data_IF_994326573567
#
_entry.id   IF_994326573567
#
_cell.length_a   1.000
_cell.length_b   1.000
_cell.length_c   1.000
_cell.angle_alpha   90.00
_cell.angle_beta   90.00
_cell.angle_gamma   90.00
#
_symmetry.space_group_name_H-M   'P 1'
#
loop_
_entity.id
_entity.type
_entity.pdbx_description
1 polymer ?
#
# COMPACT_ATOMS: atom_id res chain seq x y z
N UNK A 1 26.37 -3.54 -5.65
CA UNK A 1 26.73 -4.39 -4.51
C UNK A 1 25.72 -5.23 -4.89
N UNK A 2 25.13 -6.58 -4.76
CA UNK A 2 24.08 -7.11 -4.61
C UNK A 2 23.70 -7.67 -3.22
N UNK A 3 22.35 -7.15 -2.93
CA UNK A 3 22.26 -7.49 -1.34
C UNK A 3 21.96 -9.19 -1.62
N UNK A 4 22.76 -9.73 -0.56
CA UNK A 4 22.67 -10.90 -0.45
C UNK A 4 21.39 -11.10 0.71
N UNK A 5 20.42 -11.71 -0.04
CA UNK A 5 18.92 -12.21 0.60
C UNK A 5 19.33 -12.89 2.13
N UNK A 6 18.57 -12.21 3.17
CA UNK A 6 18.96 -12.83 4.49
C UNK A 6 17.65 -13.85 5.25
N UNK A 7 17.29 -15.18 4.83
CA UNK A 7 15.96 -15.22 4.35
C UNK A 7 16.12 -16.52 6.20
N UNK A 8 16.32 -16.39 7.32
CA UNK A 8 16.65 -16.40 8.43
C UNK A 8 16.69 -15.35 9.50
N UNK A 9 15.94 -15.39 10.52
CA UNK A 9 15.96 -14.75 11.65
C UNK A 9 16.71 -15.18 12.99
N UNK A 10 17.34 -14.47 13.50
CA UNK A 10 17.92 -14.83 14.49
C UNK A 10 18.01 -14.51 15.75
N UNK A 11 17.75 -15.16 17.09
CA UNK A 11 17.13 -14.55 18.18
C UNK A 11 17.61 -12.98 18.59
N UNK A 12 19.02 -12.86 18.18
CA UNK A 12 19.24 -12.02 18.77
C UNK A 12 18.33 -10.37 17.75
N UNK A 13 18.23 -10.97 17.01
CA UNK A 13 17.11 -9.65 15.86
C UNK A 13 15.71 -9.58 16.55
N UNK A 14 15.55 -10.88 16.81
CA UNK A 14 13.55 -10.61 17.39
C UNK A 14 13.86 -10.36 18.82
N UNK A 15 14.94 -9.99 19.70
CA UNK A 15 15.36 -9.41 20.98
C UNK A 15 15.05 -7.74 20.39
N UNK A 16 16.62 -7.47 19.93
CA UNK A 16 16.12 -6.04 19.33
C UNK A 16 14.59 -5.67 18.44
N UNK A 17 14.28 -6.56 17.87
CA UNK A 17 12.90 -5.91 17.23
C UNK A 17 11.90 -5.64 18.60
N UNK A 18 11.82 -6.90 19.31
CA UNK A 18 10.54 -6.60 20.72
C UNK A 18 11.10 -5.21 21.19
N UNK A 19 12.56 -5.21 22.01
CA UNK A 19 13.12 -3.85 22.48
C UNK A 19 12.43 -2.99 22.65
N UNK A 20 12.99 -2.77 20.88
CA UNK A 20 12.37 -1.63 19.82
C UNK A 20 11.07 -1.15 19.74
N UNK A 21 10.55 -2.22 19.67
CA UNK A 21 9.03 -1.72 19.89
C UNK A 21 8.18 -1.57 21.49
N UNK A 22 8.27 -2.44 21.90
CA UNK A 22 8.17 -1.98 23.44
C UNK A 22 8.50 -0.97 23.63
N UNK A 23 9.35 -0.22 23.50
CA UNK A 23 10.37 0.86 23.98
C UNK A 23 9.27 2.08 23.35
N UNK A 24 9.12 2.11 21.65
CA UNK A 24 7.54 3.02 20.81
C UNK A 24 6.59 2.69 21.88
N UNK A 25 5.99 1.51 22.45
CA UNK A 25 5.18 1.97 22.94
C UNK A 25 5.12 2.28 24.10
N UNK A 26 5.52 2.35 24.96
CA UNK A 26 6.26 3.37 26.33
C UNK A 26 5.88 4.57 26.04
N UNK A 27 7.14 5.10 24.89
CA UNK A 27 6.85 6.49 24.86
C UNK A 27 5.91 7.31 23.86
N UNK A 28 4.96 6.23 23.25
CA UNK A 28 4.02 6.30 22.66
C UNK A 28 4.41 6.67 20.85
N UNK A 29 5.19 6.54 20.68
CA UNK A 29 5.19 6.24 18.86
C UNK A 29 4.57 4.64 18.64
N UNK A 30 4.79 5.00 17.28
CA UNK A 30 4.50 3.98 16.16
C UNK A 30 5.11 2.82 16.13
N UNK A 31 4.27 1.28 15.77
CA UNK A 31 5.05 0.34 15.30
C UNK A 31 5.39 0.27 14.27
N UNK A 32 4.97 1.33 13.37
CA UNK A 32 5.86 1.69 12.12
C UNK A 32 6.90 2.06 12.04
N UNK A 33 7.05 3.23 12.92
CA UNK A 33 8.51 3.96 13.27
C UNK A 33 9.54 3.33 13.57
N UNK A 34 8.69 2.37 14.22
CA UNK A 34 9.71 1.08 15.35
C UNK A 34 10.71 0.35 14.27
N UNK A 35 9.47 -0.01 13.47
CA UNK A 35 9.89 -1.08 12.13
C UNK A 35 10.67 -0.42 11.32
N UNK A 36 10.82 0.52 10.68
CA UNK A 36 11.59 1.57 10.51
C UNK A 36 13.11 1.40 11.21
N UNK A 37 13.07 1.64 12.46
CA UNK A 37 14.41 1.91 12.86
C UNK A 37 14.76 0.91 12.80
N UNK A 38 14.58 -0.53 12.93
CA UNK A 38 14.87 -1.48 13.02
C UNK A 38 15.23 -2.10 12.09
N UNK A 39 14.72 -2.17 10.97
CA UNK A 39 14.96 -2.13 9.40
C UNK A 39 16.03 -1.78 8.85
N UNK A 40 16.41 -0.31 9.50
CA UNK A 40 18.21 0.02 9.04
C UNK A 40 18.74 -0.30 9.80
N UNK A 41 19.18 -0.54 11.05
CA UNK A 41 19.65 -1.26 11.66
C UNK A 41 20.30 -2.80 11.61
N UNK A 42 19.24 -3.72 10.95
CA UNK A 42 19.25 -5.11 10.36
C UNK A 42 19.33 -5.25 8.90
N UNK A 43 19.63 -3.91 8.17
CA UNK A 43 19.69 -3.99 6.93
C UNK A 43 18.18 -4.74 6.30
N UNK A 44 17.36 -5.18 6.87
CA UNK A 44 15.77 -5.60 6.29
C UNK A 44 15.26 -4.41 6.16
N UNK A 45 14.22 -4.84 5.27
CA UNK A 45 12.60 -3.92 5.33
C UNK A 45 11.94 -3.89 6.29
N UNK A 46 10.63 -2.59 6.37
CA UNK A 46 10.03 -2.42 7.76
C UNK A 46 8.94 -3.55 7.08
N UNK A 47 8.70 -4.20 6.27
CA UNK A 47 7.41 -4.85 6.15
C UNK A 47 8.34 -6.37 6.71
N UNK A 48 9.02 -6.74 6.48
CA UNK A 48 9.34 -8.02 7.15
C UNK A 48 9.91 -7.63 8.81
N UNK A 49 10.27 -6.70 9.16
CA UNK A 49 10.36 -6.63 10.50
C UNK A 49 8.79 -6.48 11.36
N UNK A 50 7.67 -6.06 10.38
CA UNK A 50 6.10 -6.56 10.63
C UNK A 50 5.88 -7.61 10.62
N UNK A 51 6.21 -8.20 9.18
CA UNK A 51 5.54 -9.44 9.08
C UNK A 51 6.30 -10.38 10.80
N UNK A 52 7.42 -10.56 10.84
CA UNK A 52 8.27 -11.55 11.79
C UNK A 52 7.74 -11.03 12.77
N UNK A 53 7.28 -9.72 13.47
CA UNK A 53 6.54 -9.05 14.40
C UNK A 53 5.05 -9.67 14.74
N UNK A 54 4.28 -9.81 13.73
CA UNK A 54 3.10 -10.28 14.12
C UNK A 54 2.80 -11.77 14.05
N UNK A 55 3.68 -12.22 13.12
CA UNK A 55 3.77 -13.96 13.34
C UNK A 55 4.04 -14.66 14.48
N UNK A 56 5.17 -14.00 15.11
CA UNK A 56 6.04 -14.74 16.36
C UNK A 56 6.15 -14.05 17.25
N UNK A 57 7.08 -12.54 17.61
CA UNK A 57 7.38 -12.19 18.57
C UNK A 57 5.89 -11.66 19.25
N UNK A 58 4.99 -10.77 18.92
CA UNK A 58 3.96 -10.29 19.32
C UNK A 58 3.02 -11.73 19.99
N UNK A 59 3.40 -12.59 19.64
CA UNK A 59 2.60 -13.47 20.76
C UNK A 59 3.26 -13.55 21.66
N UNK A 60 4.57 -13.80 21.75
CA UNK A 60 5.45 -14.45 22.71
C UNK A 60 5.72 -13.47 24.25
N UNK A 61 5.68 -11.84 23.68
CA UNK A 61 5.66 -10.97 24.56
C UNK A 61 4.51 -10.00 24.88
N UNK A 62 3.15 -11.02 24.62
CA UNK A 62 1.85 -10.23 25.07
C UNK A 62 1.84 -9.74 26.94
N UNK A 63 2.41 -10.37 27.59
CA UNK A 63 2.50 -9.85 28.70
C UNK A 63 3.44 -8.48 28.88
N UNK A 64 4.45 -8.31 28.14
CA UNK A 64 5.01 -7.03 28.35
C UNK A 64 5.20 -6.08 27.74
N UNK A 65 3.88 -6.51 26.38
CA UNK A 65 3.07 -5.08 25.63
C UNK A 65 2.00 -4.77 26.96
N UNK A 66 1.68 -5.12 27.43
CA UNK A 66 0.95 -5.23 28.33
C UNK A 66 1.04 -4.09 29.64
N UNK A 67 2.46 -4.80 29.30
CA UNK A 67 3.30 -4.00 30.83
C UNK A 67 3.34 -2.04 30.21
N UNK A 68 4.01 -2.32 28.89
CA UNK A 68 4.24 -0.98 28.46
C UNK A 68 2.97 -0.58 28.10
N UNK A 69 2.17 -0.89 27.45
CA UNK A 69 0.95 0.02 27.28
C UNK A 69 0.72 0.67 29.02
N UNK A 70 0.41 -0.05 29.96
CA UNK A 70 0.22 0.26 31.14
C UNK A 70 1.52 1.90 32.21
N UNK A 71 2.35 1.43 31.40
CA UNK A 71 3.50 2.84 31.74
C UNK A 71 3.00 3.61 30.78
N UNK A 72 2.89 3.63 29.45
CA UNK A 72 2.89 4.80 28.77
C UNK A 72 1.77 5.11 29.63
N UNK A 73 0.60 4.77 30.00
CA UNK A 73 -0.87 5.65 31.07
C UNK A 73 -0.66 6.23 31.72
N UNK A 74 0.56 5.49 32.80
CA UNK A 74 1.01 6.39 33.75
C UNK A 74 1.87 7.25 33.77
N UNK A 75 2.74 7.63 32.51
CA UNK A 75 3.65 8.86 32.24
C UNK A 75 2.90 9.76 31.51
N UNK A 76 1.80 9.47 31.19
CA UNK A 76 1.01 10.86 30.40
C UNK A 76 -0.19 11.03 31.51
N UNK A 77 -0.36 10.13 32.61
CA UNK A 77 -0.88 11.22 34.16
C UNK A 77 0.17 11.58 34.67
N UNK A 78 1.27 11.43 34.89
CA UNK A 78 2.23 12.10 35.58
C UNK A 78 2.35 13.41 34.44
N UNK A 79 2.65 13.79 33.51
CA UNK A 79 2.90 14.61 32.64
C UNK A 79 2.24 15.79 32.58
N UNK A 80 0.86 15.14 32.87
CA UNK A 80 -0.60 16.49 32.81
C UNK A 80 -1.19 17.05 34.45
N UNK A 81 -0.08 16.42 35.51
CA UNK A 81 -0.42 17.15 36.76
C UNK A 81 1.28 18.00 36.66
N UNK A 82 1.89 17.92 35.94
CA UNK A 82 3.08 18.96 36.13
C UNK A 82 3.19 20.16 35.82
N UNK A 83 2.52 20.69 34.27
CA UNK A 83 2.50 21.75 33.39
C UNK A 83 1.28 22.74 33.43
N UNK A 84 0.74 23.41 34.13
CA UNK A 84 -0.50 24.14 33.80
C UNK A 84 -0.15 25.22 32.59
N UNK A 85 -0.43 24.65 31.49
CA UNK A 85 -0.59 25.16 30.08
C UNK A 85 0.30 25.22 28.67
N UNK A 86 -0.26 24.02 28.44
CA UNK A 86 -0.49 23.80 26.82
C UNK A 86 -1.35 23.08 26.52
N UNK A 87 -2.72 23.44 24.99
CA UNK A 87 -3.49 22.35 24.82
C UNK A 87 -2.67 22.53 23.46
N UNK A 88 -2.50 21.09 22.83
CA UNK A 88 -1.67 20.67 21.64
C UNK A 88 -2.57 19.53 21.44
N UNK A 89 -3.41 19.21 20.19
CA UNK A 89 -3.52 18.33 19.18
C UNK A 89 -3.41 17.01 20.13
N UNK A 90 -4.47 16.40 20.11
CA UNK A 90 -4.96 14.61 20.33
C UNK A 90 -4.72 13.78 19.21
N UNK A 91 -3.92 12.80 18.70
CA UNK A 91 -4.50 11.88 17.72
C UNK A 91 -4.93 10.65 18.90
N UNK A 92 -6.52 10.55 18.90
CA UNK A 92 -7.34 9.44 19.36
C UNK A 92 -7.54 9.33 20.88
N UNK A 93 -8.92 9.58 21.01
CA UNK A 93 -9.27 9.74 22.68
C UNK A 93 -9.69 7.86 22.59
N UNK A 94 -8.92 7.57 23.74
CA UNK A 94 -10.07 6.01 24.51
C UNK A 94 -9.63 6.74 26.25
N UNK A 95 -10.94 7.06 26.57
CA UNK A 95 -11.60 7.16 27.82
C UNK A 95 -11.07 8.68 28.51
N UNK A 96 -11.97 9.93 28.26
CA UNK A 96 -11.89 10.49 29.14
C UNK A 96 -12.14 10.40 30.27
N UNK A 97 -10.93 10.30 31.24
CA UNK A 97 -11.29 10.65 32.87
C UNK A 97 -11.10 11.63 33.41
N UNK A 98 -12.31 12.21 33.79
CA UNK A 98 -12.47 13.65 34.06
C UNK A 98 -13.93 14.86 34.17
N UNK A 99 -14.52 14.34 33.32
CA UNK A 99 -15.78 15.29 33.43
C UNK A 99 -16.60 14.04 32.51
N UNK A 100 -17.76 14.84 33.87
CA UNK A 100 -18.97 13.72 33.53
C UNK A 100 -19.83 14.38 32.76
N UNK A 101 -19.32 14.09 31.31
CA UNK A 101 -20.56 14.77 29.84
C UNK A 101 -21.85 13.91 30.38
N UNK A 102 -22.53 14.75 30.18
CA UNK A 102 -24.30 14.32 30.42
C UNK A 102 -24.28 13.32 29.24
N UNK A 103 -25.47 12.21 29.76
CA UNK A 103 -25.73 10.99 28.65
C UNK A 103 -25.95 11.60 27.24
N UNK A 104 -26.74 12.62 27.23
CA UNK A 104 -27.11 13.69 26.23
C UNK A 104 -26.03 13.92 25.34
N UNK A 105 -25.19 14.54 25.95
CA UNK A 105 -23.89 15.15 25.02
C UNK A 105 -22.91 13.87 24.76
N UNK A 106 -23.01 12.44 25.34
CA UNK A 106 -22.30 11.06 24.49
C UNK A 106 -22.98 11.22 23.46
N UNK A 107 -24.32 10.85 23.53
CA UNK A 107 -25.61 10.53 22.38
C UNK A 107 -25.37 11.60 21.38
N UNK A 108 -25.55 12.45 21.71
CA UNK A 108 -25.32 14.03 20.85
C UNK A 108 -23.71 13.58 20.07
N UNK A 109 -22.39 13.23 20.61
CA UNK A 109 -21.65 13.05 19.83
C UNK A 109 -21.17 12.10 19.42
N UNK A 110 -22.17 10.62 19.78
CA UNK A 110 -22.21 9.64 18.70
C UNK A 110 -22.93 9.96 17.44
N UNK A 111 -24.25 10.56 17.76
CA UNK A 111 -24.98 10.86 16.75
C UNK A 111 -23.85 11.72 15.35
N UNK A 112 -23.14 12.51 15.71
CA UNK A 112 -22.14 13.39 15.00
C UNK A 112 -21.23 12.53 14.40
N UNK A 113 -20.86 11.44 15.31
CA UNK A 113 -19.96 10.68 14.51
C UNK A 113 -20.26 9.57 13.74
N UNK A 114 -21.53 9.36 13.96
CA UNK A 114 -22.50 8.31 13.17
C UNK A 114 -22.83 8.83 11.41
N UNK A 115 -23.26 10.44 12.01
CA UNK A 115 -22.80 11.32 10.61
C UNK A 115 -22.69 11.21 9.89
N UNK A 116 -21.26 11.58 10.00
CA UNK A 116 -19.62 11.64 9.76
C UNK A 116 -19.27 10.49 9.15
N UNK A 117 -19.63 9.40 10.02
CA UNK A 117 -19.05 8.32 9.08
C UNK A 117 -19.90 7.89 7.96
N UNK A 118 -20.82 7.83 8.27
CA UNK A 118 -22.11 7.22 7.14
C UNK A 118 -22.25 8.09 5.68
N UNK A 119 -21.94 9.58 6.04
CA UNK A 119 -21.11 10.45 5.16
C UNK A 119 -19.97 10.21 4.08
N UNK A 120 -19.54 9.62 4.94
CA UNK A 120 -17.71 9.17 4.31
C UNK A 120 -18.45 7.53 3.67
N UNK A 121 -19.05 6.76 4.08
CA UNK A 121 -19.51 5.68 3.84
C UNK A 121 -19.89 5.71 2.27
N UNK A 122 -20.76 6.60 1.85
CA UNK A 122 -21.14 7.22 0.96
C UNK A 122 -20.78 7.76 -0.14
N UNK A 123 -19.78 9.00 0.32
CA UNK A 123 -19.39 9.09 -0.64
C UNK A 123 -17.46 8.18 -1.71
N UNK A 124 -17.46 6.88 -0.48
CA UNK A 124 -16.35 5.82 -0.45
C UNK A 124 -17.56 5.10 -1.92
N UNK A 125 -18.64 4.93 -1.39
CA UNK A 125 -19.62 4.08 -2.23
C UNK A 125 -19.86 5.09 -4.29
N UNK A 126 -20.03 6.02 -4.07
CA UNK A 126 -20.02 6.77 -5.08
C UNK A 126 -18.43 6.89 -5.52
N UNK A 127 -17.62 7.06 -4.97
CA UNK A 127 -16.18 7.29 -5.86
C UNK A 127 -15.94 5.40 -6.51
N UNK A 128 -16.44 4.85 -5.86
CA UNK A 128 -16.44 3.24 -6.23
C UNK A 128 -17.20 2.76 -7.43
N UNK A 129 -18.67 3.52 -7.39
CA UNK A 129 -19.46 3.78 -8.31
C UNK A 129 -18.57 4.10 -9.85
N UNK A 130 -17.73 5.49 -9.43
CA UNK A 130 -17.29 6.06 -10.51
C UNK A 130 -15.87 5.49 -11.29
N UNK A 131 -15.52 5.22 -10.60
CA UNK A 131 -13.87 3.95 -10.75
C UNK A 131 -14.63 2.81 -11.18
N UNK A 132 -16.02 2.08 -11.31
CA UNK A 132 -16.15 1.07 -11.81
C UNK A 132 -16.67 1.44 -13.26
N UNK A 133 -17.22 2.29 -13.60
CA UNK A 133 -17.85 3.00 -14.76
C UNK A 133 -16.63 3.35 -15.35
N UNK A 134 -15.15 4.16 -15.08
CA UNK A 134 -14.36 4.42 -15.85
C UNK A 134 -13.59 3.38 -16.34
N UNK A 135 -13.30 2.17 -15.07
CA UNK A 135 -13.10 1.02 -15.61
C UNK A 135 -13.43 0.44 -17.20
N UNK A 136 -14.74 0.14 -16.74
CA UNK A 136 -15.43 -0.55 -17.79
C UNK A 136 -15.60 0.44 -19.17
N UNK A 137 -15.47 1.46 -19.44
CA UNK A 137 -15.24 2.53 -20.56
C UNK A 137 -13.71 2.05 -21.23
N UNK A 138 -12.79 1.98 -19.98
CA UNK A 138 -11.72 1.97 -20.30
C UNK A 138 -11.13 0.45 -21.19
N UNK A 139 -12.30 -0.83 -20.37
CA UNK A 139 -11.62 -1.81 -21.21
C UNK A 139 -12.40 -1.94 -22.07
N UNK A 140 -14.19 -1.64 -22.55
CA UNK A 140 -14.82 -1.54 -23.45
C UNK A 140 -13.21 -0.38 -25.00
N UNK A 141 -12.71 0.46 -24.51
CA UNK A 141 -11.87 1.14 -25.35
C UNK A 141 -10.60 0.02 -26.03
N UNK A 142 -10.30 0.01 -24.52
CA UNK A 142 -9.15 -1.37 -25.00
C UNK A 142 -9.58 -2.33 -25.79
N UNK A 143 -10.97 -3.10 -25.98
CA UNK A 143 -11.22 -4.50 -27.01
C UNK A 143 -11.52 -3.57 -27.98
N UNK A 144 -11.78 -2.78 -28.39
CA UNK A 144 -12.15 -1.69 -29.85
C UNK A 144 -11.04 -1.33 -30.42
N UNK A 145 -9.52 -1.07 -29.24
CA UNK A 145 -8.28 -0.47 -30.62
C UNK A 145 -7.95 -1.99 -30.49
N UNK A 146 -8.11 -2.86 -29.74
CA UNK A 146 -7.55 -4.12 -30.11
C UNK A 146 -7.98 -5.09 -31.35
N UNK A 147 -9.21 -4.69 -31.33
CA UNK A 147 -10.01 -5.02 -32.79
C UNK A 147 -9.52 -4.86 -33.94
N UNK A 148 -9.51 -3.02 -33.48
CA UNK A 148 -8.82 -2.38 -35.01
C UNK A 148 -7.08 -2.67 -35.15
N UNK A 149 -5.97 -2.62 -34.37
CA UNK A 149 -4.90 -2.77 -34.19
C UNK A 149 -4.47 -4.70 -34.74
N UNK A 150 -5.81 -5.41 -35.07
CA UNK A 150 -5.72 -6.65 -35.51
C UNK A 150 -5.75 -6.24 -37.03
N UNK A 151 -7.00 -6.08 -37.25
CA UNK A 151 -7.87 -5.58 -38.38
C UNK A 151 -6.68 -4.84 -39.66
N UNK A 152 -5.52 -3.71 -38.97
CA UNK A 152 -4.35 -3.44 -39.30
C UNK A 152 -3.31 -3.91 -39.83
N UNK A 153 -2.95 -5.28 -38.73
CA UNK A 153 -1.79 -5.77 -38.63
C UNK A 153 -2.46 -6.87 -40.12
N UNK A 154 -4.04 -7.28 -40.14
CA UNK A 154 -3.71 -8.01 -41.38
C UNK A 154 -4.06 -7.70 -42.30
N UNK A 155 -4.55 -6.44 -42.93
CA UNK A 155 -4.07 -5.65 -43.71
C UNK A 155 -2.88 -5.34 -43.88
N UNK A 156 -2.16 -5.07 -43.07
CA UNK A 156 -0.74 -4.87 -43.41
C UNK A 156 -0.03 -6.25 -43.79
N UNK A 157 -0.45 -7.27 -43.46
CA UNK A 157 0.11 -8.55 -43.81
C UNK A 157 -0.08 -9.01 -45.49
N UNK A 158 -1.39 -8.68 -45.63
CA UNK A 158 -1.89 -8.82 -46.95
C UNK A 158 -1.11 -7.82 -48.20
N UNK A 159 -0.93 -6.59 -47.79
CA UNK A 159 -0.15 -5.62 -48.44
C UNK A 159 1.53 -5.74 -48.74
N UNK A 160 1.72 -6.32 -47.74
CA UNK A 160 3.10 -7.37 -47.48
C UNK A 160 3.42 -8.70 -48.24
N UNK A 161 2.42 -9.76 -48.40
CA UNK A 161 2.51 -10.77 -49.18
C UNK A 161 2.20 -9.97 -50.93
N UNK A 162 1.66 -9.36 -51.04
CA UNK A 162 1.51 -8.72 -52.56
C UNK A 162 2.66 -7.84 -53.14
N UNK A 163 3.36 -6.99 -52.06
CA UNK A 163 4.36 -6.53 -52.46
C UNK A 163 6.05 -7.73 -52.47
N UNK A 164 6.07 -8.79 -51.70
CA UNK A 164 6.64 -9.93 -51.66
C UNK A 164 6.49 -10.69 -53.25
N UNK A 165 5.33 -11.11 -54.01
CA UNK A 165 4.85 -11.38 -55.30
C UNK A 165 5.40 -10.53 -56.22
N UNK A 166 4.75 -9.23 -56.05
CA UNK A 166 5.27 -7.93 -57.24
C UNK A 166 7.06 -7.91 -57.13
N UNK A 167 7.92 -8.07 -56.16
CA UNK A 167 9.51 -8.16 -56.24
C UNK A 167 10.10 -9.77 -57.09
N UNK A 168 9.01 -10.51 -56.69
CA UNK A 168 9.37 -11.82 -57.43
C UNK A 168 8.73 -11.90 -58.66
N UNK A 169 7.93 -11.42 -59.27
CA UNK A 169 7.74 -11.75 -60.64
C UNK A 169 8.68 -10.14 -61.33
N UNK A 170 9.07 -9.25 -60.48
CA UNK A 170 10.36 -8.35 -61.15
C UNK A 170 11.41 -9.33 -61.68
N UNK A 171 11.75 -9.87 -60.02
CA UNK A 171 13.08 -10.59 -60.64
C UNK A 171 13.14 -11.19 -61.49
N UNK A 172 11.88 -12.04 -61.58
CA UNK A 172 12.14 -13.23 -62.87
C UNK A 172 11.58 -12.27 -64.18
N UNK A 173 11.22 -11.81 -64.15
CA UNK A 173 10.76 -10.51 -65.60
C UNK A 173 13.01 -10.19 -65.91
N UNK A 174 13.40 -9.28 -64.85
CA UNK A 174 14.90 -8.99 -65.10
C UNK A 174 15.74 -10.11 -65.11
N UNK A 175 15.46 -11.08 -64.87
CA UNK A 175 16.44 -12.78 -65.48
C UNK A 175 15.99 -13.48 -66.76
N UNK A 176 14.79 -13.11 -67.29
CA UNK A 176 14.46 -12.83 -68.60
C UNK A 176 14.95 -12.81 -69.53
N UNK A 177 15.23 -10.57 -69.31
CA UNK A 177 15.44 -10.17 -70.17
C UNK A 177 17.16 -10.23 -70.30
N UNK A 178 17.86 -10.47 -69.40
CA UNK A 178 19.46 -11.23 -69.02
C UNK A 178 19.29 -12.02 -70.34
N UNK A 179 18.39 -13.11 -70.50
CA UNK A 179 18.34 -14.01 -71.34
C UNK A 179 18.22 -13.76 -73.06
N UNK A 180 17.78 -12.74 -73.09
CA UNK A 180 16.71 -12.45 -74.39
C UNK A 180 17.86 -11.00 -75.08
N UNK A 181 18.61 -11.13 -74.45
CA UNK A 181 20.28 -10.07 -75.37
C UNK A 181 21.19 -10.34 -74.31
N UNK A 182 21.86 -11.33 -75.37
CA UNK A 182 23.19 -11.46 -75.61
C UNK A 182 24.02 -10.48 -76.05
#
# INVERSE_FOLDING_TARGET
>A
MALIRQDAWNQDEDLLLAETVLRHIREGGTQLAAFEEVAERLSRTSAACGFRWNSSIRKKYQAAIQLAKKARKEAKRHQVRTDPGQKGSEGYPSTIAGMKISMDEEEAWFDQMIMFLTKQKEKLHVRDGTIHESVNKLQQENEELKKELEEVKEAYHDVREDYQLMIHALQRASKKEKITHP
#
